data_IF_713430634381
#
_entry.id   IF_713430634381
#
_cell.length_a   1.000
_cell.length_b   1.000
_cell.length_c   1.000
_cell.angle_alpha   90.00
_cell.angle_beta   90.00
_cell.angle_gamma   90.00
#
_symmetry.space_group_name_H-M   'P 1'
#
loop_
_entity.id
_entity.type
_entity.pdbx_description
1 polymer ?
#
# COMPACT_ATOMS: atom_id res chain seq x y z
N UNK A 1 -15.80 -12.82 -4.96
CA UNK A 1 -15.19 -13.30 -4.14
C UNK A 1 -14.30 -12.93 -3.44
N UNK A 2 -14.01 -12.96 -1.89
CA UNK A 2 -13.19 -11.82 -1.13
C UNK A 2 -12.02 -11.55 -1.58
N UNK A 3 -11.06 -12.30 -2.21
CA UNK A 3 -10.00 -11.84 -2.57
C UNK A 3 -10.16 -10.21 -3.86
N UNK A 4 -11.10 -10.15 -4.72
CA UNK A 4 -11.70 -9.02 -5.29
C UNK A 4 -11.76 -7.77 -4.20
N UNK A 5 -12.18 -8.39 -3.40
CA UNK A 5 -12.72 -6.99 -2.01
C UNK A 5 -11.33 -6.81 -1.83
N UNK A 6 -10.46 -7.63 -1.41
CA UNK A 6 -8.77 -7.51 -0.84
C UNK A 6 -8.12 -6.78 -1.86
N UNK A 7 -7.40 -7.37 -2.84
CA UNK A 7 -7.37 -6.72 -4.03
C UNK A 7 -7.65 -4.99 -4.48
N UNK A 8 -9.41 -5.13 -4.52
CA UNK A 8 -9.48 -3.60 -4.50
C UNK A 8 -9.48 -2.73 -2.89
N UNK A 9 -9.02 -3.06 -1.87
CA UNK A 9 -8.46 -2.42 -0.90
C UNK A 9 -7.52 -2.19 -0.79
N UNK A 10 -6.47 -3.12 -1.13
CA UNK A 10 -5.06 -2.99 -1.02
C UNK A 10 -4.75 -2.08 -2.32
N UNK A 11 -5.38 -1.62 -3.76
CA UNK A 11 -4.89 -0.79 -4.42
C UNK A 11 -4.86 0.49 -3.84
N UNK A 12 -6.61 0.63 -3.15
CA UNK A 12 -6.90 1.51 -2.38
C UNK A 12 -5.86 2.16 -1.24
N UNK A 13 -5.22 1.41 -0.14
CA UNK A 13 -4.48 1.47 0.40
C UNK A 13 -2.96 2.04 -0.09
N UNK A 14 -2.53 1.06 -0.91
CA UNK A 14 -1.66 1.72 -2.06
C UNK A 14 -1.49 3.24 -2.23
N UNK A 15 -2.66 3.46 -3.03
CA UNK A 15 -3.12 4.70 -3.62
C UNK A 15 -3.08 5.88 -2.57
N UNK A 16 -2.97 6.07 -1.14
CA UNK A 16 -3.24 6.48 -0.03
C UNK A 16 -1.50 6.56 0.33
N UNK A 17 -1.04 5.99 0.01
CA UNK A 17 0.38 5.93 1.21
C UNK A 17 1.22 5.97 0.27
N UNK A 18 1.79 5.62 -1.15
CA UNK A 18 2.46 5.19 -2.34
C UNK A 18 3.51 6.79 -2.51
N UNK A 19 4.60 6.25 -1.95
CA UNK A 19 5.62 7.57 -1.98
C UNK A 19 5.58 8.57 -3.01
N UNK A 20 5.58 7.98 -4.29
CA UNK A 20 5.50 9.00 -5.63
C UNK A 20 3.93 9.84 -5.34
N UNK A 21 2.90 8.91 -5.29
CA UNK A 21 2.01 9.92 -5.01
C UNK A 21 2.09 10.89 -3.89
N UNK A 22 2.56 10.92 -2.79
CA UNK A 22 2.66 12.23 -2.25
C UNK A 22 3.74 13.03 -2.23
N UNK A 23 4.88 12.74 -3.01
CA UNK A 23 5.93 13.33 -3.70
C UNK A 23 4.88 14.22 -4.39
N UNK A 24 4.42 13.92 -6.07
CA UNK A 24 3.13 14.73 -6.34
C UNK A 24 2.53 15.82 -5.76
N UNK A 25 2.26 15.33 -4.65
CA UNK A 25 1.20 16.59 -3.71
C UNK A 25 2.46 17.54 -3.03
N UNK A 26 3.75 17.61 -2.93
CA UNK A 26 4.40 18.15 -2.07
C UNK A 26 4.56 18.20 -0.60
N UNK A 27 4.69 16.73 -0.27
CA UNK A 27 4.73 16.33 0.96
C UNK A 27 6.72 16.31 0.97
N UNK A 28 6.74 16.43 2.37
CA UNK A 28 8.47 16.64 2.65
C UNK A 28 8.65 15.47 2.59
N UNK A 29 10.40 14.95 2.23
CA UNK A 29 11.12 13.95 2.03
C UNK A 29 10.80 13.08 4.17
N UNK A 30 10.99 13.96 4.80
CA UNK A 30 11.00 13.30 5.99
C UNK A 30 9.63 12.22 6.10
N UNK A 31 8.30 12.78 5.57
CA UNK A 31 7.50 12.43 5.71
C UNK A 31 7.37 10.80 5.07
N UNK A 32 8.38 10.78 3.91
CA UNK A 32 8.13 9.76 2.77
C UNK A 32 9.07 8.24 3.36
N UNK A 33 9.76 8.32 4.44
CA UNK A 33 9.77 7.15 5.16
C UNK A 33 8.85 6.45 5.85
N UNK A 34 7.90 7.66 6.19
CA UNK A 34 6.49 7.02 7.26
C UNK A 34 5.79 5.98 5.91
N UNK A 35 5.62 6.85 4.99
CA UNK A 35 4.75 6.50 3.95
C UNK A 35 5.16 5.18 2.68
N UNK A 36 6.80 5.31 3.14
CA UNK A 36 7.34 3.96 2.72
C UNK A 36 7.51 2.69 3.94
N UNK A 37 7.38 3.09 4.75
CA UNK A 37 7.23 1.96 5.78
C UNK A 37 5.40 1.34 6.07
N UNK A 38 4.87 2.27 5.33
CA UNK A 38 2.90 2.17 5.60
C UNK A 38 3.40 0.83 4.00
N UNK A 39 3.64 1.60 3.15
CA UNK A 39 3.70 0.97 1.76
C UNK A 39 3.77 -0.65 1.82
N UNK A 40 5.09 -0.82 2.41
CA UNK A 40 5.96 -2.06 2.22
C UNK A 40 4.98 -2.82 3.15
N UNK A 41 4.52 -2.54 4.84
CA UNK A 41 3.48 -3.24 5.43
C UNK A 41 2.45 -3.75 5.31
N UNK A 42 1.77 -3.01 3.99
CA UNK A 42 0.35 -2.91 3.10
C UNK A 42 0.74 -3.84 2.09
N UNK A 43 1.88 -4.23 1.44
CA UNK A 43 2.42 -5.16 0.00
C UNK A 43 2.32 -6.53 0.76
N UNK A 44 3.54 -6.46 2.16
CA UNK A 44 3.52 -7.84 2.62
C UNK A 44 2.47 -8.66 3.55
N UNK A 45 1.38 -7.71 4.16
CA UNK A 45 -0.01 -8.62 4.08
C UNK A 45 -1.02 -8.70 2.87
N UNK A 46 -0.80 -8.02 1.97
CA UNK A 46 -1.33 -8.47 1.01
C UNK A 46 -0.72 -9.91 0.55
N UNK A 47 0.39 -9.76 0.47
CA UNK A 47 1.16 -10.89 -0.57
C UNK A 47 1.06 -11.88 0.72
N UNK A 48 0.73 -11.67 1.83
CA UNK A 48 0.53 -13.24 2.77
C UNK A 48 -0.56 -13.73 2.63
N UNK A 49 -1.40 -13.14 2.29
CA UNK A 49 -2.95 -13.40 2.04
C UNK A 49 -3.27 -14.13 0.73
N UNK A 50 -2.46 -13.26 -0.12
CA UNK A 50 -2.69 -13.71 -1.79
C UNK A 50 -2.49 -15.15 -1.66
N UNK A 51 -1.18 -15.77 -1.39
CA UNK A 51 0.16 -16.88 -0.82
C UNK A 51 -0.73 -17.90 0.01
N UNK A 52 -1.88 -17.13 0.86
CA UNK A 52 -3.19 -18.28 1.29
C UNK A 52 -4.16 -18.60 0.93
N UNK A 53 -4.81 -17.65 -0.05
CA UNK A 53 -5.71 -17.77 -1.51
C UNK A 53 -4.82 -19.06 -2.74
N UNK A 54 -3.86 -19.41 -2.74
CA UNK A 54 -3.49 -19.86 -3.78
C UNK A 54 -3.45 -21.25 -3.44
#
# INVERSE_FOLDING_TARGET
TEMRVIKKAYKKLMSQHHPDKLMAKGLPPEMMESAKQKTQEIQAAYDLIEKQNR
#
